data_IF_864098428742
#
_entry.id   IF_864098428742
#
_cell.length_a   1.000
_cell.length_b   1.000
_cell.length_c   1.000
_cell.angle_alpha   90.00
_cell.angle_beta   90.00
_cell.angle_gamma   90.00
#
_symmetry.space_group_name_H-M   'P 1'
#
loop_
_entity.id
_entity.type
_entity.pdbx_description
1 polymer ?
#
# COMPACT_ATOMS: atom_id res chain seq x y z
N UNK A 1 -24.65 -55.83 8.23
CA UNK A 1 -25.69 -55.56 7.13
C UNK A 1 -27.04 -53.95 7.10
N UNK A 2 -26.18 -52.82 6.57
CA UNK A 2 -27.44 -52.24 7.26
C UNK A 2 -27.21 -50.26 7.37
N UNK A 3 -27.10 -49.70 6.29
CA UNK A 3 -26.20 -48.48 6.34
C UNK A 3 -26.95 -47.69 7.37
N UNK A 4 -25.55 -46.66 7.43
CA UNK A 4 -25.97 -44.91 8.46
C UNK A 4 -26.18 -44.25 7.50
N UNK A 5 -27.64 -43.96 7.39
CA UNK A 5 -27.87 -42.72 6.36
C UNK A 5 -26.83 -41.25 6.80
N UNK A 6 -26.06 -40.68 5.92
CA UNK A 6 -25.83 -39.50 5.32
C UNK A 6 -26.69 -38.60 5.28
N UNK A 7 -27.05 -37.82 6.40
CA UNK A 7 -27.63 -36.34 6.11
C UNK A 7 -26.80 -35.03 5.49
N UNK A 8 -26.91 -35.08 4.12
CA UNK A 8 -25.91 -34.18 3.56
C UNK A 8 -26.35 -32.61 4.64
N UNK A 9 -25.42 -32.26 4.86
CA UNK A 9 -25.53 -30.31 5.32
C UNK A 9 -24.96 -29.75 4.23
N UNK A 10 -25.73 -29.74 3.41
CA UNK A 10 -25.47 -28.30 2.42
C UNK A 10 -24.91 -26.65 2.96
N UNK A 11 -23.49 -26.69 3.00
CA UNK A 11 -22.93 -25.47 3.30
C UNK A 11 -23.23 -24.73 2.46
N UNK A 12 -24.01 -23.96 2.27
CA UNK A 12 -24.43 -22.61 1.50
C UNK A 12 -23.62 -21.59 2.06
N UNK A 13 -21.55 -21.80 0.90
CA UNK A 13 -20.97 -20.57 1.03
C UNK A 13 -21.36 -19.21 0.23
N UNK A 14 -22.03 -18.09 1.31
CA UNK A 14 -22.89 -17.27 0.56
C UNK A 14 -21.38 -16.31 0.17
N UNK A 15 -21.40 -16.38 -1.27
CA UNK A 15 -20.37 -15.66 -2.35
C UNK A 15 -20.51 -13.98 -2.01
N UNK A 16 -19.64 -13.33 -1.22
CA UNK A 16 -20.39 -11.79 -0.58
C UNK A 16 -19.41 -11.21 -1.65
N UNK A 17 -20.20 -11.14 -2.78
CA UNK A 17 -19.53 -9.86 -3.78
C UNK A 17 -19.90 -8.62 -2.99
N UNK A 18 -18.63 -8.16 -2.41
CA UNK A 18 -18.37 -6.81 -2.39
C UNK A 18 -18.11 -5.99 -3.54
N UNK A 19 -19.18 -5.43 -4.15
CA UNK A 19 -19.18 -4.59 -5.17
C UNK A 19 -17.83 -3.65 -4.97
N UNK A 20 -16.65 -3.73 -5.67
CA UNK A 20 -15.51 -2.85 -5.47
C UNK A 20 -15.93 -1.56 -6.24
N UNK A 21 -15.89 -0.57 -5.45
CA UNK A 21 -16.39 1.33 -5.94
C UNK A 21 -15.41 0.78 -7.16
N UNK A 22 -16.21 1.02 -8.31
CA UNK A 22 -14.93 1.86 -9.98
C UNK A 22 -15.00 3.34 -9.14
N UNK A 23 -14.34 3.15 -8.72
CA UNK A 23 -13.40 4.71 -8.19
C UNK A 23 -12.11 4.50 -8.52
N UNK A 24 -12.32 4.61 -10.03
CA UNK A 24 -10.91 4.79 -11.05
C UNK A 24 -11.15 6.41 -11.06
N UNK A 25 -10.89 6.93 -9.95
CA UNK A 25 -10.25 8.15 -10.32
C UNK A 25 -9.48 8.36 -11.60
N UNK A 26 -9.53 8.74 -12.85
CA UNK A 26 -8.52 8.83 -13.59
C UNK A 26 -7.26 9.40 -12.85
N UNK A 27 -6.42 9.16 -12.52
CA UNK A 27 -5.06 9.47 -12.09
C UNK A 27 -4.03 8.96 -12.90
N UNK A 28 -4.26 9.94 -14.21
CA UNK A 28 -2.99 9.47 -15.39
C UNK A 28 -2.01 8.98 -14.40
N UNK A 29 -1.29 8.25 -14.40
CA UNK A 29 -0.04 7.97 -14.16
C UNK A 29 1.12 8.86 -14.18
N UNK A 30 2.09 9.59 -13.37
CA UNK A 30 2.59 10.59 -13.33
C UNK A 30 3.85 10.36 -13.88
N UNK A 31 4.38 11.19 -14.96
CA UNK A 31 5.34 10.44 -15.24
C UNK A 31 6.94 10.00 -14.90
N UNK A 32 7.13 10.79 -13.90
CA UNK A 32 7.99 10.16 -13.31
C UNK A 32 7.98 8.32 -12.93
N UNK A 33 7.08 8.07 -12.80
CA UNK A 33 6.35 6.63 -12.32
C UNK A 33 6.63 5.45 -13.96
N UNK A 34 6.25 6.45 -14.98
CA UNK A 34 5.66 6.11 -16.21
C UNK A 34 7.46 5.64 -17.10
N UNK A 35 8.24 6.35 -16.72
CA UNK A 35 10.27 6.25 -16.23
C UNK A 35 10.57 5.35 -16.04
N UNK A 36 10.70 5.00 -14.67
CA UNK A 36 11.08 4.27 -13.92
C UNK A 36 10.45 2.93 -13.81
N UNK A 37 9.03 2.74 -14.28
CA UNK A 37 8.68 1.57 -14.30
C UNK A 37 9.08 1.08 -16.00
N UNK A 38 8.55 2.02 -17.10
CA UNK A 38 9.63 1.60 -18.38
C UNK A 38 11.11 1.22 -17.82
N UNK A 39 11.81 1.40 -17.44
CA UNK A 39 12.77 1.48 -17.29
C UNK A 39 13.31 -0.08 -16.49
N UNK A 40 12.69 -0.43 -15.79
CA UNK A 40 12.39 -1.83 -15.09
C UNK A 40 11.44 -2.73 -15.73
N UNK A 41 10.89 -2.49 -16.83
CA UNK A 41 9.85 -3.21 -17.68
C UNK A 41 8.81 -3.92 -16.42
N UNK A 42 8.47 -3.03 -15.66
CA UNK A 42 7.03 -3.37 -14.74
C UNK A 42 6.07 -2.38 -15.67
N UNK A 43 4.87 -2.35 -15.47
CA UNK A 43 3.64 -1.69 -15.61
C UNK A 43 3.78 -0.53 -14.89
N UNK A 44 3.47 0.55 -15.28
CA UNK A 44 3.16 2.09 -14.54
C UNK A 44 2.23 2.74 -13.60
N UNK A 45 1.13 1.65 -13.79
CA UNK A 45 0.26 1.41 -13.16
C UNK A 45 0.17 0.65 -12.10
N UNK A 46 0.89 -0.44 -12.00
CA UNK A 46 1.24 -1.64 -10.96
C UNK A 46 2.08 -0.81 -10.24
N UNK A 47 3.52 0.02 -10.05
CA UNK A 47 4.22 0.54 -9.74
C UNK A 47 3.75 1.82 -8.80
N UNK A 48 2.54 2.66 -9.68
CA UNK A 48 1.73 3.23 -8.99
C UNK A 48 0.99 3.50 -8.31
N UNK A 49 -0.12 1.95 -8.33
CA UNK A 49 -0.92 1.72 -7.65
C UNK A 49 -0.19 0.91 -6.08
N UNK A 50 0.88 0.35 -6.22
CA UNK A 50 1.91 -0.26 -4.87
C UNK A 50 1.82 1.16 -3.67
N UNK A 51 2.76 1.99 -4.71
CA UNK A 51 3.13 3.26 -4.15
C UNK A 51 1.93 4.23 -3.45
N UNK A 52 0.75 4.19 -4.08
CA UNK A 52 -0.28 4.42 -3.84
C UNK A 52 -0.69 3.78 -2.32
N UNK A 53 -1.02 2.15 -2.36
CA UNK A 53 -0.95 1.66 -1.43
C UNK A 53 -0.27 2.06 0.05
N UNK A 54 1.12 2.03 -0.28
CA UNK A 54 2.00 2.18 0.82
C UNK A 54 2.35 3.35 1.63
N UNK A 55 1.68 4.94 0.78
CA UNK A 55 2.13 6.07 1.30
C UNK A 55 1.18 6.98 0.75
N UNK A 56 0.20 6.50 0.15
CA UNK A 56 -0.92 7.43 -0.03
C UNK A 56 -1.26 8.71 1.14
N UNK A 57 -1.50 10.05 0.43
CA UNK A 57 -1.91 11.32 1.33
C UNK A 57 -3.20 11.63 0.28
N UNK A 58 -4.09 12.77 0.91
CA UNK A 58 -4.66 13.34 0.74
C UNK A 58 -4.28 14.89 0.32
N UNK A 59 -3.96 15.29 -0.75
CA UNK A 59 -3.56 16.86 -1.24
C UNK A 59 -4.42 17.71 -1.92
N UNK A 60 -4.35 18.80 -2.03
CA UNK A 60 -4.93 19.87 -3.24
C UNK A 60 -5.26 18.91 -4.03
N UNK A 61 -4.43 18.62 -5.21
CA UNK A 61 -4.59 18.41 -6.31
C UNK A 61 -4.75 16.67 -6.65
N UNK A 62 -4.81 16.27 -5.26
CA UNK A 62 -5.83 14.48 -5.34
C UNK A 62 -4.53 13.55 -4.58
N UNK A 63 -5.12 12.43 -4.74
CA UNK A 63 -4.29 11.42 -3.61
C UNK A 63 -3.01 11.02 -4.28
N UNK A 64 -2.10 10.99 -3.52
CA UNK A 64 -0.84 10.74 -4.35
C UNK A 64 0.25 10.17 -3.00
N UNK A 65 1.14 9.05 -3.69
CA UNK A 65 2.61 8.82 -2.74
C UNK A 65 2.88 10.08 -1.99
N UNK A 66 3.12 9.72 -0.98
CA UNK A 66 4.06 10.83 -0.10
C UNK A 66 5.38 10.55 0.11
N UNK A 67 6.19 10.96 -0.14
CA UNK A 67 7.71 10.75 0.42
C UNK A 67 8.22 10.48 1.11
N UNK A 68 7.67 11.44 2.26
CA UNK A 68 7.94 11.83 4.03
C UNK A 68 7.37 11.23 4.72
N UNK A 69 7.07 9.72 3.86
CA UNK A 69 6.49 8.66 4.83
C UNK A 69 7.44 7.89 5.94
N UNK A 70 7.16 7.30 6.81
CA UNK A 70 8.27 6.06 7.63
C UNK A 70 7.54 5.25 8.26
N UNK A 71 7.73 4.22 7.96
CA UNK A 71 6.87 2.84 8.69
C UNK A 71 8.35 2.34 9.42
N UNK A 72 7.48 2.60 11.24
CA UNK A 72 8.54 1.57 12.21
C UNK A 72 7.88 0.35 12.59
N UNK A 73 8.31 -0.80 12.42
CA UNK A 73 7.25 -1.79 12.97
C UNK A 73 6.02 -2.09 12.87
N UNK A 74 5.67 -1.55 11.56
CA UNK A 74 4.50 -1.44 11.14
C UNK A 74 3.45 -0.55 10.49
N UNK A 75 4.41 0.62 11.75
CA UNK A 75 3.12 2.14 12.01
C UNK A 75 4.19 2.78 11.03
N UNK A 76 2.80 3.11 10.45
CA UNK A 76 3.28 4.64 9.50
C UNK A 76 3.19 5.92 10.22
N UNK A 77 4.14 6.61 10.29
CA UNK A 77 4.34 8.12 10.26
C UNK A 77 4.64 9.23 9.12
N UNK A 78 3.78 10.07 8.87
CA UNK A 78 3.55 11.01 7.75
C UNK A 78 3.85 12.64 8.35
N UNK A 79 5.12 12.70 7.15
CA UNK A 79 5.60 14.12 8.10
C UNK A 79 5.42 15.38 7.29
N UNK A 80 5.66 16.14 7.23
CA UNK A 80 4.99 17.44 6.52
C UNK A 80 6.24 17.95 5.52
N UNK A 81 7.37 17.74 6.03
CA UNK A 81 8.71 18.06 5.03
C UNK A 81 9.86 17.43 5.19
N UNK A 82 10.10 17.08 4.10
CA UNK A 82 11.74 16.36 4.12
C UNK A 82 12.35 16.15 5.71
N UNK A 83 12.84 17.73 6.00
CA UNK A 83 13.69 17.82 7.48
C UNK A 83 12.65 17.13 8.61
N UNK A 84 11.44 17.53 8.50
CA UNK A 84 10.90 16.67 10.00
C UNK A 84 11.02 15.27 9.56
N UNK A 85 10.95 14.63 8.27
CA UNK A 85 10.97 13.20 8.41
C UNK A 85 12.30 13.09 8.43
N UNK A 86 13.79 13.41 7.91
CA UNK A 86 14.96 13.44 8.32
C UNK A 86 15.12 12.86 10.05
N UNK A 87 14.62 13.88 10.92
CA UNK A 87 14.51 14.74 12.08
C UNK A 87 13.93 13.33 12.53
N UNK A 88 12.88 12.38 12.42
CA UNK A 88 12.41 11.83 13.11
C UNK A 88 13.12 10.14 12.84
N UNK A 89 13.92 9.91 11.44
CA UNK A 89 14.27 8.73 10.80
C UNK A 89 15.81 9.13 12.22
N UNK A 90 16.16 10.25 12.27
CA UNK A 90 17.46 9.69 13.19
C UNK A 90 16.97 9.79 14.35
N UNK A 91 15.69 9.52 15.04
CA UNK A 91 15.58 9.30 16.25
C UNK A 91 14.96 7.54 16.02
N UNK A 92 14.04 7.00 15.20
CA UNK A 92 14.13 6.19 15.01
C UNK A 92 15.41 5.26 14.86
N UNK A 93 16.04 5.46 14.48
CA UNK A 93 17.09 4.75 13.92
C UNK A 93 18.24 4.45 15.21
N UNK A 94 17.90 5.31 16.12
CA UNK A 94 18.38 5.17 17.57
C UNK A 94 18.02 4.22 18.79
N UNK A 95 16.20 3.77 18.29
CA UNK A 95 15.47 3.03 19.01
C UNK A 95 14.81 1.59 18.63
N UNK A 96 15.31 1.89 17.04
CA UNK A 96 14.72 0.47 16.24
C UNK A 96 15.81 -0.24 15.70
N UNK A 97 15.74 -1.85 15.20
CA UNK A 97 17.16 -1.93 14.72
C UNK A 97 16.72 -1.20 12.86
N UNK A 98 17.77 -1.33 12.23
CA UNK A 98 17.43 -0.31 10.81
C UNK A 98 16.16 -1.39 10.09
N UNK A 99 16.35 -2.37 10.41
CA UNK A 99 15.68 -3.64 9.35
C UNK A 99 14.27 -3.64 9.68
N UNK A 100 13.79 -2.58 10.50
CA UNK A 100 12.57 -2.45 10.62
C UNK A 100 12.20 -0.87 10.67
N UNK A 101 12.61 -0.16 9.68
CA UNK A 101 12.20 0.95 9.34
C UNK A 101 12.41 1.28 7.81
N UNK A 102 10.93 1.31 7.45
CA UNK A 102 11.14 1.68 5.79
C UNK A 102 11.11 3.05 5.47
N UNK A 103 11.34 3.91 4.49
CA UNK A 103 11.63 5.33 3.63
C UNK A 103 11.24 5.22 2.54
N UNK A 104 9.51 6.37 2.64
CA UNK A 104 9.72 6.99 1.36
C UNK A 104 8.12 6.46 0.48
N UNK A 105 8.10 6.38 -0.57
CA UNK A 105 6.89 6.35 -1.60
C UNK A 105 6.29 4.66 -2.18
N UNK A 106 7.18 4.15 -1.62
CA UNK A 106 6.92 2.28 -2.57
C UNK A 106 7.68 1.62 -1.04
N UNK A 107 7.24 1.47 0.20
CA UNK A 107 7.87 0.67 1.15
C UNK A 107 7.34 -1.29 1.01
N UNK A 108 8.02 -1.74 1.33
CA UNK A 108 7.81 -3.46 1.33
C UNK A 108 8.63 -4.36 1.85
#
# INVERSE_FOLDING_TARGET
>A
MGNRSILTGALALGLLMAAVPDGHADQTVPEGYVRVAMAHGVPPEALYSVSLSESSRKLPRGVRPWPWTINVAGKGYRYETRLQAWQALQVFMKRHPLKRIDVGIAQV
#
